data_IF_882988497667
#
_entry.id   IF_882988497667
#
_cell.length_a   1.000
_cell.length_b   1.000
_cell.length_c   1.000
_cell.angle_alpha   90.00
_cell.angle_beta   90.00
_cell.angle_gamma   90.00
#
_symmetry.space_group_name_H-M   'P 1'
#
loop_
_entity.id
_entity.type
_entity.pdbx_description
1 polymer ?
#
# COMPACT_ATOMS: atom_id res chain seq x y z
N UNK A 1 -5.01 -0.41 -22.28
CA UNK A 1 -4.34 -0.40 -20.77
C UNK A 1 -4.41 -1.43 -20.58
N UNK A 2 -3.35 -1.62 -19.31
CA UNK A 2 -2.92 -2.41 -18.45
C UNK A 2 -3.74 -3.35 -18.05
N UNK A 3 -5.53 -2.62 -17.38
CA UNK A 3 -6.75 -3.43 -17.25
C UNK A 3 -7.13 -4.21 -18.44
N UNK A 4 -6.97 -3.60 -19.55
CA UNK A 4 -7.44 -4.32 -20.67
C UNK A 4 -6.82 -5.78 -20.77
N UNK A 5 -5.35 -5.72 -20.82
CA UNK A 5 -4.42 -6.78 -21.08
C UNK A 5 -5.02 -7.94 -20.08
N UNK A 6 -5.36 -7.25 -18.69
CA UNK A 6 -5.36 -8.36 -17.33
C UNK A 6 -6.87 -8.74 -18.23
N UNK A 7 -7.75 -8.50 -18.43
CA UNK A 7 -9.24 -8.96 -19.24
C UNK A 7 -8.98 -9.86 -20.18
N UNK A 8 -8.18 -9.30 -21.03
CA UNK A 8 -8.41 -10.11 -22.67
C UNK A 8 -7.00 -10.95 -22.86
N UNK A 9 -5.15 -10.52 -22.68
CA UNK A 9 -4.66 -10.91 -23.05
C UNK A 9 -4.71 -12.68 -22.62
N UNK A 10 -4.10 -13.50 -23.29
CA UNK A 10 -3.94 -14.93 -23.40
C UNK A 10 -2.05 -15.12 -22.29
N UNK A 11 -1.13 -14.05 -22.91
CA UNK A 11 -0.28 -14.42 -21.64
C UNK A 11 -0.31 -14.74 -20.46
N UNK A 12 0.36 -15.60 -19.79
CA UNK A 12 0.75 -16.00 -18.45
C UNK A 12 0.62 -14.91 -17.42
N UNK A 13 1.77 -14.05 -17.87
CA UNK A 13 1.83 -12.81 -17.24
C UNK A 13 1.71 -11.52 -17.92
N UNK A 14 1.62 -10.67 -17.68
CA UNK A 14 1.63 -8.84 -18.50
C UNK A 14 2.84 -8.52 -18.51
N UNK A 15 3.24 -8.01 -19.36
CA UNK A 15 4.25 -6.72 -19.48
C UNK A 15 4.08 -6.01 -18.68
N UNK A 16 5.18 -5.85 -17.88
CA UNK A 16 5.12 -4.49 -16.44
C UNK A 16 5.56 -3.53 -16.82
N UNK A 17 6.07 -3.25 -17.95
CA UNK A 17 6.87 -2.24 -18.22
C UNK A 17 6.29 -0.83 -18.56
N UNK A 18 5.07 -0.90 -18.63
CA UNK A 18 4.36 0.46 -18.33
C UNK A 18 3.98 0.94 -17.45
N UNK A 19 3.96 -0.21 -15.96
CA UNK A 19 3.86 0.29 -14.36
C UNK A 19 5.41 0.73 -13.99
N UNK A 20 6.21 0.28 -14.58
CA UNK A 20 7.84 0.27 -14.14
C UNK A 20 8.00 1.62 -14.47
N UNK A 21 8.18 2.14 -15.86
CA UNK A 21 7.89 3.51 -16.45
C UNK A 21 7.10 4.29 -15.23
N UNK A 22 5.69 4.56 -15.44
CA UNK A 22 5.02 5.52 -14.56
C UNK A 22 5.73 5.77 -13.43
N UNK A 23 5.96 4.20 -12.69
CA UNK A 23 6.73 4.60 -11.44
C UNK A 23 8.09 5.33 -10.95
N UNK A 24 8.95 5.09 -12.14
CA UNK A 24 10.07 5.87 -12.28
C UNK A 24 10.00 7.52 -12.73
N UNK A 25 9.23 7.42 -13.10
CA UNK A 25 8.71 8.82 -13.52
C UNK A 25 7.54 9.33 -12.58
N UNK A 26 6.63 9.07 -11.64
CA UNK A 26 6.27 9.41 -10.53
C UNK A 26 7.11 9.75 -9.34
N UNK A 27 8.13 9.13 -9.15
CA UNK A 27 9.25 8.84 -8.47
C UNK A 27 10.69 9.82 -8.48
N UNK A 28 10.74 10.51 -10.06
CA UNK A 28 12.16 11.11 -10.48
C UNK A 28 12.59 11.59 -9.92
N UNK A 29 11.78 12.56 -8.94
CA UNK A 29 12.87 14.03 -7.88
C UNK A 29 13.25 13.02 -6.60
N UNK A 30 12.27 12.08 -6.35
CA UNK A 30 12.91 11.33 -5.32
C UNK A 30 13.48 10.05 -5.55
N UNK A 31 14.56 10.03 -6.59
CA UNK A 31 15.27 9.20 -7.22
C UNK A 31 15.10 7.44 -6.56
N UNK A 32 13.36 7.23 -6.47
CA UNK A 32 12.82 5.91 -6.09
C UNK A 32 12.52 5.69 -7.45
N UNK A 33 12.16 4.23 -7.40
CA UNK A 33 11.89 3.04 -8.85
C UNK A 33 12.38 3.19 -9.79
N UNK A 34 13.45 3.83 -10.03
CA UNK A 34 14.33 3.93 -11.16
C UNK A 34 14.37 2.63 -12.23
N UNK A 35 14.40 2.84 -13.16
CA UNK A 35 14.59 1.77 -14.24
C UNK A 35 16.03 1.25 -14.09
N UNK A 36 16.15 -0.17 -14.01
CA UNK A 36 17.29 -1.28 -13.56
C UNK A 36 17.84 -0.68 -12.25
N UNK A 37 17.14 0.08 -11.26
CA UNK A 37 17.64 0.05 -9.66
C UNK A 37 16.36 -0.83 -8.82
N UNK A 38 17.20 -1.65 -7.91
CA UNK A 38 16.11 -2.23 -7.04
C UNK A 38 15.92 -1.25 -5.71
N UNK A 39 14.46 -1.22 -5.72
CA UNK A 39 13.60 -0.27 -4.77
C UNK A 39 13.06 -1.38 -4.00
N UNK A 40 12.63 -0.63 -2.07
CA UNK A 40 11.49 -1.55 -1.20
C UNK A 40 10.78 -2.05 -2.17
N UNK A 41 10.51 -3.28 -2.18
CA UNK A 41 9.03 -4.01 -2.68
C UNK A 41 7.48 -3.81 -2.17
N UNK A 42 7.57 -2.72 -0.75
CA UNK A 42 6.41 -2.93 0.40
C UNK A 42 6.04 -1.72 0.24
N UNK A 43 7.35 -0.91 0.06
CA UNK A 43 7.27 0.83 -0.06
C UNK A 43 6.54 0.85 -1.89
N UNK A 44 7.06 0.54 -2.66
CA UNK A 44 5.97 0.08 -4.10
C UNK A 44 4.87 -0.51 -4.13
N UNK A 45 4.52 -1.30 -3.43
CA UNK A 45 3.37 -1.79 -3.21
C UNK A 45 2.04 -1.00 -2.87
N UNK A 46 2.37 -0.51 -1.85
CA UNK A 46 2.34 0.88 -0.98
C UNK A 46 2.06 2.13 -1.63
N UNK A 47 2.40 2.49 -3.00
CA UNK A 47 2.34 3.68 -4.08
C UNK A 47 1.50 3.60 -4.83
N UNK A 48 1.54 2.19 -5.45
CA UNK A 48 0.32 1.20 -6.37
C UNK A 48 -0.95 1.44 -5.50
N UNK A 49 -0.74 0.99 -4.12
CA UNK A 49 -2.21 0.82 -3.93
C UNK A 49 -2.77 2.50 -3.71
N UNK A 50 -2.19 3.17 -3.41
CA UNK A 50 -2.57 4.83 -2.98
C UNK A 50 -2.88 5.33 -4.41
N UNK A 51 -2.50 5.38 -5.38
CA UNK A 51 -2.42 5.76 -6.86
C UNK A 51 -3.77 5.28 -7.06
N UNK A 52 -3.98 4.13 -7.22
CA UNK A 52 -5.03 3.15 -7.42
C UNK A 52 -6.51 3.70 -6.30
N UNK A 53 -6.02 4.06 -5.16
CA UNK A 53 -7.56 4.73 -4.25
C UNK A 53 -7.60 6.06 -4.54
N UNK A 54 -6.41 6.90 -5.25
CA UNK A 54 -6.81 8.26 -5.66
C UNK A 54 -7.57 8.37 -7.02
N UNK A 55 -7.34 7.67 -7.74
CA UNK A 55 -8.32 7.48 -9.02
C UNK A 55 -8.99 6.85 -9.23
N UNK A 56 -9.48 6.12 -7.96
CA UNK A 56 -11.28 5.74 -7.91
C UNK A 56 -11.85 6.16 -6.43
N UNK A 57 -11.18 7.34 -6.09
CA UNK A 57 -11.83 7.87 -5.07
C UNK A 57 -11.32 8.81 -4.27
N UNK A 58 -10.60 9.94 -5.90
CA UNK A 58 -10.09 10.81 -5.37
C UNK A 58 -10.33 12.50 -4.50
N UNK A 59 -11.61 12.16 -4.11
CA UNK A 59 -11.82 13.44 -2.94
C UNK A 59 -11.90 12.80 -1.09
N UNK A 60 -11.59 11.33 -1.06
CA UNK A 60 -11.07 11.05 0.75
C UNK A 60 -9.95 10.66 0.52
N UNK A 61 -9.38 11.44 1.99
CA UNK A 61 -8.36 10.67 2.51
C UNK A 61 -8.06 9.26 3.24
N UNK A 62 -7.06 8.66 2.55
CA UNK A 62 -6.73 7.40 2.50
C UNK A 62 -7.35 6.41 3.95
N UNK A 63 -6.90 7.40 4.84
CA UNK A 63 -7.29 6.62 6.44
C UNK A 63 -8.54 6.39 6.39
N UNK A 64 -9.11 7.10 6.01
CA UNK A 64 -11.10 6.94 6.34
C UNK A 64 -11.62 6.52 5.04
N UNK A 65 -11.60 6.50 4.03
CA UNK A 65 -11.88 5.21 2.90
C UNK A 65 -12.64 4.35 3.24
N UNK A 66 -14.27 4.02 3.30
CA UNK A 66 -14.95 3.13 3.72
C UNK A 66 -15.75 3.07 1.73
N UNK A 67 -15.17 3.71 0.74
CA UNK A 67 -16.14 3.26 -0.28
C UNK A 67 -15.92 1.89 -0.86
N UNK A 68 -17.12 1.49 -1.23
CA UNK A 68 -17.12 0.35 -1.98
C UNK A 68 -16.53 0.21 -3.16
N UNK A 69 -16.19 0.92 -3.96
CA UNK A 69 -15.85 1.29 -5.26
C UNK A 69 -13.85 0.86 -5.02
N UNK A 70 -13.61 1.81 -3.94
CA UNK A 70 -11.59 1.20 -3.62
C UNK A 70 -11.60 -0.01 -3.41
N UNK A 71 -10.97 -0.54 -4.31
CA UNK A 71 -10.07 -2.14 -4.11
C UNK A 71 -9.64 -1.77 -3.49
N UNK A 72 -8.15 -1.06 -3.05
CA UNK A 72 -7.10 -0.99 -2.46
C UNK A 72 -7.79 -0.68 -0.88
N UNK A 73 -8.42 -0.35 -0.35
CA UNK A 73 -9.29 -0.56 0.51
C UNK A 73 -9.91 -1.28 1.05
N UNK A 74 -10.82 -2.00 -0.08
CA UNK A 74 -11.59 -3.34 0.12
C UNK A 74 -11.20 -4.78 0.35
N UNK A 75 -9.62 -4.78 0.01
CA UNK A 75 -8.88 -5.88 -0.47
C UNK A 75 -7.74 -5.66 0.18
N UNK A 76 -7.05 -4.75 0.38
CA UNK A 76 -5.79 -4.72 1.45
C UNK A 76 -5.40 -4.00 2.21
N UNK A 77 -6.49 -3.07 2.79
CA UNK A 77 -7.07 -2.38 3.95
C UNK A 77 -6.89 -2.93 4.87
N UNK A 78 -6.40 -3.21 6.57
CA UNK A 78 -5.95 -3.43 7.53
C UNK A 78 -6.39 -2.53 8.52
N UNK A 79 -7.83 -2.44 9.40
CA UNK A 79 -7.55 -1.44 10.27
C UNK A 79 -7.21 -2.63 11.98
N UNK A 80 -6.25 -1.57 12.28
CA UNK A 80 -5.93 -2.02 13.37
C UNK A 80 -6.10 -1.07 14.30
N UNK A 81 -5.82 -1.51 16.03
CA UNK A 81 -5.80 -0.82 16.79
C UNK A 81 -4.92 -0.80 17.98
N UNK A 82 -4.15 0.49 18.00
CA UNK A 82 -2.93 0.81 19.15
C UNK A 82 -3.64 0.82 20.18
N UNK A 83 -3.08 0.52 21.38
CA UNK A 83 -3.19 0.57 22.90
C UNK A 83 -2.04 0.45 23.20
N UNK A 84 -1.54 1.54 24.37
CA UNK A 84 -0.27 1.25 24.65
C UNK A 84 -0.38 1.12 26.50
N UNK A 85 0.24 0.54 27.25
CA UNK A 85 0.07 -0.31 28.50
C UNK A 85 1.72 0.58 29.04
N UNK A 86 1.02 1.21 30.15
CA UNK A 86 2.42 1.87 30.98
C UNK A 86 2.91 0.65 31.65
N UNK A 87 4.37 0.45 31.46
CA UNK A 87 5.07 -0.68 32.48
C UNK A 87 5.09 -0.57 33.87
N UNK A 88 4.88 0.89 34.50
CA UNK A 88 5.23 1.53 35.75
C UNK A 88 3.60 1.35 36.63
N UNK A 89 2.73 2.08 36.01
CA UNK A 89 1.39 2.26 37.00
C UNK A 89 0.37 0.83 36.22
N UNK A 90 0.64 0.33 34.90
CA UNK A 90 -0.59 -0.75 34.39
C UNK A 90 -1.37 0.36 33.88
N UNK A 91 -1.74 1.80 33.69
CA UNK A 91 -2.59 2.39 32.88
C UNK A 91 -2.52 1.94 31.22
N UNK A 92 -3.57 2.10 30.36
CA UNK A 92 -3.61 1.60 29.62
C UNK A 92 -4.26 3.06 28.75
N UNK A 93 -3.67 3.48 27.91
CA UNK A 93 -4.28 4.45 26.97
C UNK A 93 -5.87 4.02 26.25
N UNK A 94 -6.60 5.02 25.42
CA UNK A 94 -7.75 4.44 24.19
C UNK A 94 -7.23 3.85 23.62
N UNK A 95 -7.70 3.07 22.90
CA UNK A 95 -7.24 2.70 22.00
C UNK A 95 -7.49 3.54 20.25
N UNK A 96 -6.47 3.59 19.82
CA UNK A 96 -6.41 4.43 18.90
C UNK A 96 -6.21 3.59 17.53
N UNK A 97 -7.92 3.59 16.49
CA UNK A 97 -8.01 3.11 15.46
C UNK A 97 -7.00 4.01 13.88
N UNK A 98 -6.33 2.50 13.39
CA UNK A 98 -5.40 3.45 11.87
C UNK A 98 -5.98 2.49 10.95
N UNK A 99 -5.58 2.60 9.73
CA UNK A 99 -5.82 1.75 8.36
C UNK A 99 -4.38 1.70 7.92
N UNK A 100 -4.03 1.06 7.79
CA UNK A 100 -2.27 -0.02 7.42
C UNK A 100 -2.88 -0.71 6.26
N UNK A 101 -1.84 -0.66 4.77
CA UNK A 101 -1.61 -1.72 3.80
C UNK A 101 -0.54 -2.64 3.64
N UNK A 102 0.75 -1.97 4.62
CA UNK A 102 1.63 -3.01 5.10
C UNK A 102 1.89 -3.14 6.52
N UNK A 103 1.87 -4.15 7.25
CA UNK A 103 2.35 -3.85 8.66
C UNK A 103 4.00 -4.82 9.17
N UNK A 104 4.97 -3.95 8.94
CA UNK A 104 5.99 -4.41 9.85
C UNK A 104 5.82 -4.90 10.47
N UNK A 105 5.97 -6.24 11.07
CA UNK A 105 6.64 -6.89 12.26
C UNK A 105 7.73 -7.01 12.61
N UNK A 106 8.43 -6.52 13.53
CA UNK A 106 9.72 -7.35 13.84
C UNK A 106 8.98 -8.71 14.74
N UNK A 107 9.77 -9.57 14.29
CA UNK A 107 9.89 -10.64 15.26
C UNK A 107 11.80 -11.12 15.22
N UNK A 108 11.57 -11.49 16.65
CA UNK A 108 13.01 -12.38 17.04
C UNK A 108 12.94 -13.12 16.35
N UNK A 109 14.02 -13.30 15.63
CA UNK A 109 14.43 -14.99 14.86
C UNK A 109 14.26 -16.18 16.00
N UNK A 110 13.67 -17.16 15.77
CA UNK A 110 13.47 -18.51 16.47
C UNK A 110 14.73 -18.87 16.44
N UNK A 111 15.67 -18.90 17.18
CA UNK A 111 17.13 -19.42 17.63
C UNK A 111 16.65 -20.80 17.10
#
# INVERSE_FOLDING_TARGET
>A
TMFAQFQHSREKALPSDNVRHALAESFRDAQRFQLGLMDDAAECFENILERIHFHLVPSRDADMCTSRSCIAHQKFAMTLYEQCVCRSCGASSDPLPFTEFVRYISTTALW
#
